data_IF_215245102997
#
_entry.id   IF_215245102997
#
_cell.length_a   1.000
_cell.length_b   1.000
_cell.length_c   1.000
_cell.angle_alpha   90.00
_cell.angle_beta   90.00
_cell.angle_gamma   90.00
#
_symmetry.space_group_name_H-M   'P 1'
#
loop_
_entity.id
_entity.type
_entity.pdbx_description
1 polymer ?
#
# COMPACT_ATOMS: atom_id res chain seq x y z
N UNK A 1 6.46 -21.35 10.00
CA UNK A 1 6.93 -22.78 10.76
C UNK A 1 6.29 -24.25 9.74
N UNK A 2 4.92 -24.16 10.23
CA UNK A 2 3.26 -24.66 9.53
C UNK A 2 3.88 -25.22 8.70
N UNK A 3 3.59 -23.57 7.75
CA UNK A 3 3.53 -23.72 6.55
C UNK A 3 4.80 -24.97 5.62
N UNK A 4 5.95 -23.75 6.09
CA UNK A 4 7.65 -24.82 5.87
C UNK A 4 7.37 -26.16 6.00
N UNK A 5 6.27 -26.62 7.01
CA UNK A 5 6.62 -28.42 7.51
C UNK A 5 5.67 -29.32 6.27
N UNK A 6 4.96 -28.40 5.62
CA UNK A 6 3.19 -28.80 5.19
C UNK A 6 4.05 -28.90 3.50
N UNK A 7 4.71 -28.03 3.06
CA UNK A 7 5.77 -27.68 2.18
C UNK A 7 7.13 -29.06 1.78
N UNK A 8 7.21 -28.56 2.82
CA UNK A 8 9.01 -30.29 2.46
C UNK A 8 8.45 -31.28 2.54
N UNK A 9 7.32 -31.48 3.64
CA UNK A 9 6.92 -33.11 4.06
C UNK A 9 6.09 -33.51 2.79
N UNK A 10 4.69 -32.92 2.33
CA UNK A 10 3.69 -33.20 1.84
C UNK A 10 3.69 -32.57 0.20
N UNK A 11 3.88 -31.33 0.13
CA UNK A 11 4.06 -30.99 -1.47
C UNK A 11 5.44 -30.89 -1.81
N UNK A 12 6.88 -31.42 -1.37
CA UNK A 12 8.22 -31.15 -2.38
C UNK A 12 7.70 -32.26 -3.10
N UNK A 13 8.31 -32.43 -4.51
CA UNK A 13 8.64 -33.32 -5.29
C UNK A 13 9.97 -33.91 -4.85
N UNK A 14 10.34 -34.75 -4.46
CA UNK A 14 11.86 -35.30 -4.00
C UNK A 14 12.63 -36.06 -5.57
N UNK A 15 12.10 -35.49 -6.63
CA UNK A 15 12.87 -35.83 -7.13
C UNK A 15 13.66 -34.90 -7.99
N UNK A 16 13.01 -33.63 -7.85
CA UNK A 16 14.04 -32.53 -7.86
C UNK A 16 14.73 -32.20 -7.04
N UNK A 17 16.24 -31.75 -6.78
CA UNK A 17 16.62 -31.41 -5.87
C UNK A 17 16.68 -30.06 -5.04
N UNK A 18 15.37 -29.41 -5.11
CA UNK A 18 15.40 -28.46 -4.54
C UNK A 18 13.09 -29.05 -4.09
N UNK A 19 13.59 -27.86 -2.89
CA UNK A 19 11.93 -27.31 -2.27
C UNK A 19 10.48 -26.85 -3.59
N UNK A 20 10.65 -27.52 -4.65
CA UNK A 20 9.35 -27.64 -5.62
C UNK A 20 8.16 -28.22 -5.12
N UNK A 21 7.12 -27.89 -5.75
CA UNK A 21 5.63 -28.56 -5.84
C UNK A 21 6.12 -29.55 -7.44
N UNK A 22 5.32 -30.08 -7.42
CA UNK A 22 4.45 -30.77 -8.88
C UNK A 22 4.84 -29.50 -9.74
N UNK A 23 5.12 -29.92 -10.95
CA UNK A 23 4.39 -28.76 -12.19
C UNK A 23 2.75 -28.10 -11.91
N UNK A 24 2.23 -27.33 -12.01
CA UNK A 24 0.66 -26.83 -11.92
C UNK A 24 0.46 -27.89 -13.40
N UNK A 25 -0.80 -28.00 -12.88
CA UNK A 25 -1.62 -28.97 -13.91
C UNK A 25 -2.02 -27.42 -15.23
N UNK A 26 -2.07 -28.07 -16.82
CA UNK A 26 -2.73 -26.88 -17.46
C UNK A 26 -3.36 -26.08 -17.20
N UNK A 27 -4.63 -26.61 -16.96
CA UNK A 27 -5.60 -25.77 -16.46
C UNK A 27 -5.61 -24.80 -15.25
N UNK A 28 -4.72 -25.06 -14.32
CA UNK A 28 -4.56 -24.03 -13.28
C UNK A 28 -3.23 -22.83 -13.58
N UNK A 29 -2.60 -23.00 -14.45
CA UNK A 29 -1.89 -21.94 -15.31
C UNK A 29 -2.46 -20.45 -15.93
N UNK A 30 -2.39 -19.68 -15.48
CA UNK A 30 -2.72 -18.29 -16.00
C UNK A 30 -2.45 -17.95 -17.42
N UNK A 31 -3.00 -17.92 -18.37
CA UNK A 31 -2.43 -17.65 -19.57
C UNK A 31 -2.27 -16.56 -20.37
N UNK A 32 -0.86 -16.43 -20.94
CA UNK A 32 -0.06 -15.35 -21.10
C UNK A 32 -1.06 -14.38 -21.80
N UNK A 33 -0.06 -13.06 -21.58
CA UNK A 33 -1.62 -11.96 -22.54
C UNK A 33 -0.32 -11.79 -23.73
N UNK A 34 0.38 -12.04 -24.15
CA UNK A 34 1.32 -12.08 -25.18
C UNK A 34 2.28 -13.14 -25.66
N UNK A 35 1.96 -13.53 -26.55
CA UNK A 35 2.64 -14.87 -27.25
C UNK A 35 4.20 -13.75 -27.91
N UNK A 36 5.15 -14.49 -26.95
CA UNK A 36 6.79 -14.99 -27.31
C UNK A 36 7.11 -14.39 -25.89
N UNK A 37 8.18 -14.96 -25.01
CA UNK A 37 8.87 -15.06 -23.65
C UNK A 37 8.65 -13.62 -23.07
N UNK A 38 7.37 -13.05 -22.98
CA UNK A 38 6.97 -12.01 -22.31
C UNK A 38 6.52 -12.65 -21.04
N UNK A 39 7.12 -12.24 -19.52
CA UNK A 39 6.48 -12.73 -18.31
C UNK A 39 4.93 -11.99 -18.15
N UNK A 40 4.72 -11.34 -19.01
CA UNK A 40 2.83 -10.94 -18.89
C UNK A 40 2.16 -11.97 -19.09
N UNK A 41 1.30 -11.86 -18.00
CA UNK A 41 0.29 -12.99 -17.65
C UNK A 41 -1.24 -11.62 -17.77
N UNK A 42 -2.13 -12.72 -18.28
CA UNK A 42 -3.26 -12.29 -18.18
C UNK A 42 -3.78 -11.72 -16.62
N UNK A 43 -3.32 -11.46 -15.33
CA UNK A 43 -2.93 -11.08 -14.21
C UNK A 43 -2.66 -9.71 -14.11
N UNK A 44 -2.58 -9.15 -15.57
CA UNK A 44 -2.62 -7.46 -15.71
C UNK A 44 -3.31 -6.94 -15.85
N UNK A 45 -4.52 -7.85 -16.61
CA UNK A 45 -5.93 -7.15 -16.47
C UNK A 45 -6.42 -7.31 -15.46
N UNK A 46 -6.65 -8.17 -14.65
CA UNK A 46 -7.09 -8.69 -13.55
C UNK A 46 -6.55 -7.54 -12.36
N UNK A 47 -5.29 -6.70 -12.45
CA UNK A 47 -4.77 -5.71 -11.60
C UNK A 47 -5.31 -4.91 -11.69
N UNK A 48 -5.28 -4.23 -13.52
CA UNK A 48 -6.67 -3.01 -13.12
C UNK A 48 -7.64 -3.10 -13.17
N UNK A 49 -8.51 -4.00 -13.58
CA UNK A 49 -9.85 -3.80 -12.99
C UNK A 49 -9.90 -4.38 -11.52
N UNK A 50 -9.28 -4.95 -10.80
CA UNK A 50 -9.36 -4.95 -9.37
C UNK A 50 -9.05 -3.30 -8.99
N UNK A 51 -8.40 -2.87 -9.36
CA UNK A 51 -7.69 -1.41 -8.96
C UNK A 51 -9.38 -0.62 -9.34
N UNK A 52 -9.67 -0.87 -10.91
CA UNK A 52 -11.30 -0.14 -10.81
C UNK A 52 -12.05 -0.35 -9.49
N UNK A 53 -12.21 -1.52 -9.63
CA UNK A 53 -13.57 -2.26 -8.36
C UNK A 53 -13.23 -1.75 -7.07
N UNK A 54 -11.60 -1.31 -6.53
CA UNK A 54 -11.42 -0.92 -5.13
C UNK A 54 -12.26 0.31 -4.96
N UNK A 55 -11.14 1.47 -6.34
CA UNK A 55 -11.58 2.42 -6.29
C UNK A 55 -12.96 3.19 -6.34
N UNK A 56 -13.83 1.91 -7.54
CA UNK A 56 -15.43 1.88 -6.80
C UNK A 56 -15.69 1.59 -5.86
N UNK A 57 -15.43 1.11 -5.13
CA UNK A 57 -16.18 0.15 -3.58
C UNK A 57 -15.62 1.37 -2.96
N UNK A 58 -14.61 1.83 -2.76
CA UNK A 58 -13.95 2.97 -2.07
C UNK A 58 -14.96 4.20 -2.33
N UNK A 59 -14.83 4.97 -3.35
CA UNK A 59 -15.75 6.12 -3.35
C UNK A 59 -17.25 6.23 -3.14
N UNK A 60 -17.96 4.74 -3.77
CA UNK A 60 -19.32 4.84 -4.13
C UNK A 60 -20.17 4.07 -3.15
N UNK A 61 -19.57 3.55 -2.43
CA UNK A 61 -20.14 2.54 -1.34
C UNK A 61 -20.07 3.32 0.42
N UNK A 62 -20.96 2.24 1.24
CA UNK A 62 -21.50 3.00 2.21
C UNK A 62 -19.97 2.78 2.93
N UNK A 63 -19.54 1.68 2.76
CA UNK A 63 -18.71 0.71 3.63
C UNK A 63 -17.43 1.76 2.93
N UNK A 64 -16.85 1.90 2.10
CA UNK A 64 -15.74 2.86 1.82
C UNK A 64 -16.30 3.82 2.55
N UNK A 65 -16.74 4.95 2.10
CA UNK A 65 -16.95 5.90 3.04
C UNK A 65 -16.81 6.03 4.72
N UNK A 66 -17.15 4.77 5.46
CA UNK A 66 -17.15 4.74 6.70
C UNK A 66 -16.04 4.48 7.23
N UNK A 67 -14.95 3.40 6.07
CA UNK A 67 -13.61 3.29 6.30
C UNK A 67 -12.26 4.62 6.30
N UNK A 68 -13.21 5.59 5.30
CA UNK A 68 -12.32 6.73 5.43
C UNK A 68 -12.91 7.93 6.42
N UNK A 69 -13.77 7.42 6.95
CA UNK A 69 -13.95 8.65 7.67
C UNK A 69 -13.24 8.08 9.62
N UNK A 70 -13.41 6.61 9.39
CA UNK A 70 -12.94 6.27 10.34
C UNK A 70 -11.23 6.44 10.27
N UNK A 71 -10.58 6.40 8.88
CA UNK A 71 -9.19 6.69 8.43
C UNK A 71 -8.99 8.36 9.54
N UNK A 72 -9.26 8.95 9.00
CA UNK A 72 -9.45 10.61 9.43
C UNK A 72 -9.83 10.79 11.37
N UNK A 73 -10.75 10.19 11.37
CA UNK A 73 -10.75 10.45 12.96
C UNK A 73 -11.81 9.50 13.58
N UNK A 74 -11.02 8.27 13.97
CA UNK A 74 -11.80 7.23 14.93
C UNK A 74 -12.75 7.92 16.01
N UNK A 75 -12.48 8.37 16.74
CA UNK A 75 -13.14 9.22 17.75
C UNK A 75 -15.37 9.76 17.48
N UNK A 76 -14.62 10.57 16.33
CA UNK A 76 -15.79 10.85 15.47
C UNK A 76 -16.62 9.92 15.17
N UNK A 77 -16.36 9.07 14.19
CA UNK A 77 -16.91 7.96 13.71
C UNK A 77 -17.44 7.36 15.04
N UNK A 78 -16.49 6.89 15.80
CA UNK A 78 -17.93 6.20 17.06
C UNK A 78 -19.01 7.57 17.96
N UNK A 79 -18.59 8.53 18.10
CA UNK A 79 -19.97 9.44 18.01
C UNK A 79 -20.93 9.42 17.00
N UNK A 80 -20.64 9.02 15.79
CA UNK A 80 -21.29 9.39 14.60
C UNK A 80 -22.30 7.98 14.48
N UNK A 81 -21.99 6.77 15.57
CA UNK A 81 -22.32 6.12 15.93
C UNK A 81 -22.66 4.86 14.98
N UNK A 82 -21.22 4.71 13.73
CA UNK A 82 -20.66 3.74 13.29
C UNK A 82 -19.97 2.26 14.07
N UNK A 83 -20.20 1.79 13.63
CA UNK A 83 -19.36 0.45 13.68
C UNK A 83 -18.16 0.61 13.68
N UNK A 84 -17.05 0.92 14.44
CA UNK A 84 -15.27 1.24 14.07
C UNK A 84 -14.73 -0.11 13.93
N UNK A 85 -15.29 -1.18 14.99
CA UNK A 85 -14.58 -2.40 14.78
C UNK A 85 -14.85 -3.35 13.83
N UNK A 86 -16.22 -3.22 13.33
CA UNK A 86 -16.70 -4.24 12.68
C UNK A 86 -16.35 -3.83 11.20
N UNK A 87 -15.79 -2.66 11.05
CA UNK A 87 -15.73 -2.00 10.49
C UNK A 87 -14.24 -2.52 9.64
N UNK A 88 -13.08 -2.47 10.73
CA UNK A 88 -12.03 -2.55 10.68
C UNK A 88 -11.74 -3.95 10.26
N UNK A 89 -12.31 -5.03 10.93
CA UNK A 89 -12.38 -6.56 10.56
C UNK A 89 -12.59 -6.39 8.96
N UNK A 90 -13.32 -5.74 8.84
CA UNK A 90 -14.29 -5.75 7.00
C UNK A 90 -13.02 -5.77 6.47
N UNK A 91 -12.10 -3.87 6.24
CA UNK A 91 -11.33 -3.84 6.03
C UNK A 91 -10.07 -4.62 5.47
N UNK A 92 -9.71 -5.59 6.84
CA UNK A 92 -8.60 -6.67 6.96
C UNK A 92 -9.31 -7.75 6.12
N UNK A 93 -10.53 -8.22 5.90
CA UNK A 93 -11.26 -9.51 5.41
C UNK A 93 -10.96 -8.95 3.75
N UNK A 94 -10.89 -7.78 3.19
CA UNK A 94 -11.18 -7.43 1.86
C UNK A 94 -9.25 -7.53 1.49
N UNK A 95 -8.84 -6.51 2.55
CA UNK A 95 -7.44 -6.62 2.17
C UNK A 95 -6.34 -8.15 2.27
N UNK A 96 -6.80 -8.91 2.65
CA UNK A 96 -6.25 -9.94 2.62
C UNK A 96 -6.86 -10.70 1.68
N UNK A 97 -8.29 -10.61 1.21
CA UNK A 97 -8.91 -11.37 0.05
C UNK A 97 -7.97 -11.02 -1.12
N UNK A 98 -7.68 -9.61 -1.78
CA UNK A 98 -6.94 -8.94 -2.48
C UNK A 98 -5.55 -9.61 -2.96
N UNK A 99 -4.92 -9.05 -0.86
CA UNK A 99 -3.55 -9.90 -1.04
C UNK A 99 -3.76 -11.39 -1.59
N UNK A 100 -4.60 -11.92 -1.02
CA UNK A 100 -4.35 -13.42 -1.57
C UNK A 100 -4.29 -14.06 -2.68
N UNK A 101 -5.29 -13.46 -3.67
CA UNK A 101 -5.58 -13.10 -5.47
C UNK A 101 -4.45 -12.73 -5.75
N UNK A 102 -3.58 -11.51 -5.70
CA UNK A 102 -2.50 -10.85 -6.48
C UNK A 102 -1.47 -12.04 -6.09
N UNK A 103 -1.38 -12.64 -5.10
CA UNK A 103 -0.28 -13.60 -4.65
C UNK A 103 -0.24 -14.99 -5.42
N UNK A 104 -1.53 -15.42 -5.60
CA UNK A 104 -1.95 -16.65 -6.46
C UNK A 104 -1.37 -15.69 -7.87
N UNK A 105 -1.97 -15.11 -8.76
CA UNK A 105 -2.07 -14.75 -10.04
C UNK A 105 -0.32 -14.41 -10.55
N UNK A 106 0.53 -14.27 -9.37
CA UNK A 106 1.95 -14.46 -9.20
C UNK A 106 2.42 -15.53 -9.22
N UNK A 107 2.50 -16.67 -8.34
CA UNK A 107 2.87 -17.94 -8.39
C UNK A 107 1.89 -18.60 -9.88
N UNK A 108 0.89 -18.05 -10.07
CA UNK A 108 0.19 -19.53 -11.00
C UNK A 108 0.70 -19.14 -12.15
N UNK A 109 0.58 -17.37 -12.35
CA UNK A 109 0.81 -16.63 -13.90
C UNK A 109 2.55 -16.78 -14.48
N UNK A 110 3.35 -16.28 -13.22
CA UNK A 110 4.79 -16.44 -13.66
C UNK A 110 5.66 -17.62 -13.38
N UNK A 111 4.87 -18.74 -12.41
CA UNK A 111 5.82 -19.99 -12.58
C UNK A 111 5.49 -21.28 -12.67
N UNK A 112 6.19 -22.19 -13.48
CA UNK A 112 5.34 -23.44 -13.58
C UNK A 112 5.56 -24.49 -12.54
N UNK A 113 6.30 -24.00 -11.57
CA UNK A 113 6.08 -24.82 -9.99
C UNK A 113 6.51 -23.68 -9.26
N UNK A 114 5.56 -24.12 -8.31
CA UNK A 114 5.72 -23.41 -6.68
C UNK A 114 7.10 -23.45 -6.07
N UNK A 115 7.97 -22.90 -6.11
CA UNK A 115 9.81 -22.84 -5.20
C UNK A 115 9.58 -21.99 -4.45
N UNK A 116 9.84 -22.83 -2.88
CA UNK A 116 10.27 -22.19 -1.71
C UNK A 116 11.45 -21.50 -1.60
N UNK A 117 11.77 -20.27 -2.15
CA UNK A 117 13.25 -19.97 -2.03
C UNK A 117 13.63 -18.71 -1.06
N UNK A 118 12.98 -17.97 -1.05
CA UNK A 118 12.92 -16.42 0.02
C UNK A 118 11.41 -15.99 0.01
N UNK A 119 11.20 -15.10 1.27
CA UNK A 119 10.50 -14.02 1.30
C UNK A 119 10.27 -13.28 0.12
N UNK A 120 9.55 -12.99 -0.55
CA UNK A 120 9.69 -11.82 -1.84
C UNK A 120 9.61 -10.20 -1.21
N UNK A 121 9.73 -10.22 0.07
CA UNK A 121 9.40 -8.69 0.28
C UNK A 121 8.65 -7.88 -0.21
N UNK A 122 7.37 -8.29 -1.04
CA UNK A 122 6.13 -7.25 -1.79
C UNK A 122 5.27 -6.37 -0.96
N UNK A 123 4.87 -7.18 0.67
CA UNK A 123 4.52 -6.41 1.19
C UNK A 123 5.18 -5.06 1.81
N UNK A 124 6.39 -4.86 1.95
CA UNK A 124 7.18 -3.94 1.91
C UNK A 124 7.34 -2.80 0.50
N UNK A 125 7.59 -3.53 -0.49
CA UNK A 125 7.17 -2.84 -1.73
C UNK A 125 5.52 -2.11 -2.28
N UNK A 126 4.62 -2.95 -1.77
CA UNK A 126 3.64 -2.35 -1.27
C UNK A 126 3.22 -1.49 -0.33
N UNK A 127 3.65 -1.29 0.50
CA UNK A 127 3.53 -0.20 1.66
C UNK A 127 3.96 1.00 0.90
N UNK A 128 5.27 1.31 0.15
CA UNK A 128 6.02 2.05 -0.28
C UNK A 128 4.97 2.57 -1.54
N UNK A 129 4.40 1.90 -2.50
CA UNK A 129 3.41 2.55 -3.55
C UNK A 129 2.24 2.84 -2.96
N UNK A 130 1.45 2.50 -1.71
CA UNK A 130 0.49 3.10 -1.00
C UNK A 130 0.53 4.69 -0.52
N UNK A 131 1.95 4.49 0.06
CA UNK A 131 2.48 6.03 -0.01
C UNK A 131 2.61 6.89 -0.80
N UNK A 132 3.31 6.91 -2.33
CA UNK A 132 3.28 7.14 -2.96
C UNK A 132 2.19 7.64 -3.72
N UNK A 133 1.09 6.55 -3.86
CA UNK A 133 -0.39 7.46 -4.52
C UNK A 133 -0.91 8.10 -3.50
N UNK A 134 -0.53 8.14 -2.14
CA UNK A 134 -1.19 9.08 -1.09
C UNK A 134 -2.75 8.85 -0.86
N UNK A 135 -2.47 7.18 -0.43
CA UNK A 135 -3.77 6.54 -0.44
C UNK A 135 -5.10 6.80 -0.90
N UNK A 136 -4.97 7.45 -2.70
CA UNK A 136 -5.80 6.93 -3.75
C UNK A 136 -6.14 5.72 -4.61
N UNK A 137 -6.61 4.95 -4.19
CA UNK A 137 -6.43 3.55 -5.27
C UNK A 137 -5.98 4.15 -6.87
N UNK A 138 -6.82 5.21 -7.05
CA UNK A 138 -6.47 5.70 -8.50
C UNK A 138 -5.12 6.35 -8.97
N UNK A 139 -4.39 6.03 -8.17
CA UNK A 139 -2.44 6.34 -8.61
C UNK A 139 -2.10 5.21 -8.68
N UNK A 140 -2.43 3.94 -7.56
CA UNK A 140 -2.09 2.98 -7.26
C UNK A 140 -1.14 2.60 -8.48
N UNK A 141 -1.93 2.44 -9.85
CA UNK A 141 -1.21 1.64 -11.28
C UNK A 141 0.12 2.50 -11.65
N UNK A 142 -0.35 3.95 -11.21
CA UNK A 142 1.35 4.92 -11.86
C UNK A 142 1.98 4.85 -10.46
N UNK A 143 1.95 4.65 -9.36
CA UNK A 143 2.79 4.31 -8.38
C UNK A 143 4.02 3.04 -9.15
N UNK A 144 2.87 1.98 -8.81
CA UNK A 144 3.17 0.50 -8.95
C UNK A 144 4.00 0.60 -10.09
N UNK A 145 3.71 1.06 -11.68
CA UNK A 145 4.66 0.90 -12.78
C UNK A 145 5.70 1.47 -12.25
N UNK A 146 6.29 2.92 -11.82
CA UNK A 146 7.21 3.35 -11.78
C UNK A 146 8.04 2.58 -10.74
N UNK A 147 7.74 2.18 -9.08
CA UNK A 147 8.41 1.34 -8.73
C UNK A 147 9.10 -0.20 -9.35
N UNK A 148 7.71 -0.38 -10.41
CA UNK A 148 8.30 -1.83 -11.30
C UNK A 148 9.85 -1.38 -12.23
N UNK A 149 9.01 -0.31 -13.03
CA UNK A 149 10.34 0.44 -13.38
C UNK A 149 11.80 0.70 -13.18
N UNK A 150 11.65 1.13 -11.48
CA UNK A 150 12.92 1.53 -10.91
C UNK A 150 13.44 -0.39 -10.22
N UNK A 151 12.66 -1.02 -10.24
CA UNK A 151 12.94 -2.13 -9.74
C UNK A 151 13.70 -3.14 -11.12
N UNK A 152 13.60 -3.20 -11.90
CA UNK A 152 14.03 -3.27 -13.08
C UNK A 152 15.18 -2.96 -13.63
N UNK A 153 15.17 -1.69 -13.18
CA UNK A 153 16.08 -0.76 -14.01
C UNK A 153 17.61 -1.35 -12.91
N UNK A 154 17.06 -1.56 -11.75
CA UNK A 154 18.17 -1.58 -10.82
C UNK A 154 18.71 -3.04 -10.50
N UNK A 155 17.56 -4.08 -11.31
CA UNK A 155 17.98 -5.40 -11.95
C UNK A 155 18.94 -5.62 -12.73
N UNK A 156 18.97 -5.01 -13.83
CA UNK A 156 19.72 -4.73 -15.05
C UNK A 156 20.84 -4.48 -14.65
N UNK A 157 21.34 -3.03 -14.00
CA UNK A 157 22.27 -2.45 -13.41
C UNK A 157 23.14 -3.55 -12.47
N UNK A 158 22.51 -4.18 -11.58
CA UNK A 158 23.26 -5.47 -11.04
C UNK A 158 23.65 -6.67 -11.86
N UNK A 159 22.95 -6.93 -12.72
CA UNK A 159 23.34 -7.75 -13.97
C UNK A 159 24.44 -7.41 -15.01
N UNK A 160 24.40 -6.15 -15.05
CA UNK A 160 25.73 -5.51 -16.35
C UNK A 160 26.63 -4.43 -15.50
N UNK A 161 26.45 -4.03 -14.70
CA UNK A 161 27.26 -2.36 -14.10
C UNK A 161 27.87 -3.27 -12.48
N UNK A 162 27.73 -4.48 -12.44
CA UNK A 162 28.39 -5.02 -11.07
C UNK A 162 28.05 -4.03 -9.88
N UNK A 163 27.06 -3.42 -10.11
CA UNK A 163 25.99 -2.72 -8.78
C UNK A 163 24.86 -3.64 -7.75
N UNK A 164 24.66 -3.34 -6.37
CA UNK A 164 24.29 -4.53 -5.89
C UNK A 164 22.56 -3.87 -6.06
N UNK A 165 22.05 -5.02 -5.88
CA UNK A 165 20.37 -4.69 -6.31
C UNK A 165 19.76 -3.98 -4.54
N UNK A 166 20.59 -3.52 -3.83
CA UNK A 166 20.11 -3.15 -2.64
C UNK A 166 20.04 -1.64 -2.75
N UNK A 167 20.38 -0.99 -4.00
CA UNK A 167 20.15 0.32 -4.65
C UNK A 167 18.29 0.61 -4.27
N UNK A 168 17.87 -0.80 -4.75
CA UNK A 168 15.85 -0.32 -4.59
C UNK A 168 16.04 -0.35 -3.48
N UNK A 169 16.40 -0.76 -2.38
CA UNK A 169 15.65 0.04 -1.10
C UNK A 169 16.54 0.92 -0.59
N UNK A 170 17.51 1.68 -0.89
CA UNK A 170 17.68 2.63 -0.62
C UNK A 170 16.75 4.21 -1.75
N UNK A 171 16.79 3.72 -2.40
CA UNK A 171 15.19 4.48 -2.59
C UNK A 171 14.54 4.69 -2.33
N UNK A 172 13.56 3.14 -1.77
CA UNK A 172 12.58 3.19 -1.10
C UNK A 172 12.69 4.15 0.28
N UNK A 173 13.55 4.00 0.76
CA UNK A 173 13.97 4.48 2.42
C UNK A 173 14.07 6.09 2.07
N UNK A 174 14.42 6.91 0.91
CA UNK A 174 14.39 8.16 0.42
C UNK A 174 13.07 8.97 0.24
N UNK A 175 12.17 7.73 -0.67
CA UNK A 175 10.84 8.06 -0.64
C UNK A 175 10.46 8.20 0.80
N UNK A 176 10.73 7.42 1.90
CA UNK A 176 10.22 7.30 3.19
C UNK A 176 9.99 8.20 4.01
N UNK A 177 11.70 8.77 3.97
CA UNK A 177 12.20 10.20 4.65
C UNK A 177 11.32 11.06 4.17
N UNK A 178 10.98 11.29 2.53
CA UNK A 178 10.55 12.79 2.14
C UNK A 178 9.30 12.53 2.72
N UNK A 179 8.32 11.32 2.50
CA UNK A 179 7.35 11.36 2.94
C UNK A 179 7.10 11.75 4.27
N UNK A 180 7.61 11.21 5.36
CA UNK A 180 8.02 11.30 6.64
C UNK A 180 8.29 12.71 6.93
N UNK A 181 9.10 13.28 6.37
CA UNK A 181 9.32 14.68 6.43
C UNK A 181 7.92 15.71 5.54
N UNK A 182 7.14 15.49 4.73
CA UNK A 182 6.02 16.10 4.32
C UNK A 182 5.10 16.19 5.87
N UNK A 183 4.49 14.98 6.35
CA UNK A 183 4.02 14.67 7.68
C UNK A 183 4.41 15.34 8.30
N UNK A 184 5.70 15.60 8.85
CA UNK A 184 6.35 15.92 10.42
C UNK A 184 6.24 17.42 10.39
N UNK A 185 6.67 18.18 9.04
CA UNK A 185 6.25 19.42 8.89
C UNK A 185 4.83 19.48 8.62
N UNK A 186 3.99 18.87 7.97
CA UNK A 186 2.75 19.84 7.96
C UNK A 186 1.86 19.53 9.38
N UNK A 187 2.31 18.55 10.25
CA UNK A 187 2.04 18.94 11.92
C UNK A 187 2.53 19.83 12.44
N UNK A 188 4.08 20.30 12.05
CA UNK A 188 4.42 21.20 12.73
C UNK A 188 4.06 22.78 12.40
N UNK A 189 4.16 22.89 11.10
CA UNK A 189 2.90 23.85 9.94
C UNK A 189 1.70 24.38 11.31
N UNK A 190 0.67 23.37 11.26
CA UNK A 190 -0.74 23.52 12.07
C UNK A 190 -0.60 23.57 13.39
N UNK A 191 0.90 23.17 14.41
CA UNK A 191 1.27 23.77 15.68
C UNK A 191 0.93 25.33 15.73
N UNK A 192 2.02 25.36 14.87
CA UNK A 192 2.83 27.20 14.33
C UNK A 192 1.67 27.91 14.47
N UNK A 193 0.55 27.77 13.71
CA UNK A 193 -0.27 28.18 12.93
C UNK A 193 -1.44 28.46 13.99
N UNK A 194 -1.66 27.68 14.75
CA UNK A 194 -2.72 27.89 16.35
C UNK A 194 -2.28 28.48 17.04
N UNK A 195 -0.77 28.26 17.45
CA UNK A 195 0.01 29.29 18.06
C UNK A 195 -0.15 30.45 18.25
N UNK A 196 0.02 31.33 16.27
CA UNK A 196 0.04 32.71 16.24
C UNK A 196 -1.66 32.91 16.28
N UNK A 197 -2.60 32.15 15.67
CA UNK A 197 -3.93 32.89 16.00
C UNK A 197 -4.35 33.10 17.18
N UNK A 198 -3.79 32.45 18.20
CA UNK A 198 -4.39 32.14 19.61
C UNK A 198 -3.71 33.52 20.21
N UNK A 199 -2.70 34.11 19.75
CA UNK A 199 -1.78 35.23 20.59
C UNK A 199 -2.78 36.47 19.86
N UNK A 200 -3.38 36.59 18.67
CA UNK A 200 -3.80 37.64 17.73
C UNK A 200 -4.86 37.43 18.36
N UNK A 201 -6.17 36.65 18.45
CA UNK A 201 -7.20 37.01 19.55
C UNK A 201 -7.21 37.25 20.95
N UNK A 202 -5.95 36.41 21.77
CA UNK A 202 -5.63 37.25 22.94
C UNK A 202 -5.27 38.90 22.67
N UNK A 203 -4.67 39.43 22.03
CA UNK A 203 -4.24 40.85 21.33
C UNK A 203 -5.04 41.81 21.20
N UNK A 204 -6.32 40.94 20.44
CA UNK A 204 -7.31 41.41 19.88
C UNK A 204 -8.79 41.90 21.35
N UNK A 205 -8.57 40.60 21.89
CA UNK A 205 -9.88 41.01 23.40
C UNK A 205 -9.24 41.96 24.17
N UNK A 206 -7.46 41.66 24.72
CA UNK A 206 -6.87 42.77 25.60
C UNK A 206 -7.45 44.09 24.61
N UNK A 207 -7.60 44.60 23.18
CA UNK A 207 -7.75 45.55 22.84
C UNK A 207 -8.96 45.95 22.84
N UNK A 208 -9.91 45.16 22.62
CA UNK A 208 -12.00 45.30 22.87
C UNK A 208 -11.78 45.70 24.51
N UNK A 209 -11.36 44.93 25.41
CA UNK A 209 -11.10 45.43 26.90
C UNK A 209 -10.83 46.65 26.98
N UNK A 210 -9.61 47.32 26.56
CA UNK A 210 -9.08 48.67 26.95
C UNK A 210 -10.24 49.36 25.63
N UNK A 211 -10.85 49.70 24.79
CA UNK A 211 -11.68 50.05 24.37
C UNK A 211 -13.34 50.36 24.60
N UNK A 212 -13.85 49.25 25.62
CA UNK A 212 -14.81 49.12 26.32
C UNK A 212 -14.58 50.06 27.83
N UNK A 213 -13.72 49.95 28.30
CA UNK A 213 -13.69 50.53 29.63
C UNK A 213 -13.52 52.52 29.33
N UNK A 214 -13.43 52.90 28.00
CA UNK A 214 -13.40 54.43 27.71
C UNK A 214 -14.73 55.02 27.32
N UNK A 215 -16.37 54.33 27.74
CA UNK A 215 -17.25 54.82 26.99
C UNK A 215 -18.08 54.86 28.74
N UNK A 216 -17.60 54.99 29.64
CA UNK A 216 -18.81 55.16 31.17
C UNK A 216 -17.60 56.03 31.79
N UNK A 217 -17.31 57.67 31.63
CA UNK A 217 -17.02 58.43 31.96
C UNK A 217 -17.84 59.82 31.31
#
# INVERSE_FOLDING_TARGET
>A
YLVLHYLNFHFADRTKGATMTKEFKPSAIIPSLVPGNSKLTVGFIIAIAATVLVSFFLYRTRWGYTIRMIGINESFSLYSGMNVGGTIVLAQVIGGMLSGMGGSIEVLGRYQTYLWRDLPGYGWVGITIAILAKNNPSYVPLAAFFIAYLNKGCLLMSTYCDVPVEMIDIIQAAIFLFFAAEQFLSGYRQKLVVKTTREELERLDASRLAQGGNKHV
#
